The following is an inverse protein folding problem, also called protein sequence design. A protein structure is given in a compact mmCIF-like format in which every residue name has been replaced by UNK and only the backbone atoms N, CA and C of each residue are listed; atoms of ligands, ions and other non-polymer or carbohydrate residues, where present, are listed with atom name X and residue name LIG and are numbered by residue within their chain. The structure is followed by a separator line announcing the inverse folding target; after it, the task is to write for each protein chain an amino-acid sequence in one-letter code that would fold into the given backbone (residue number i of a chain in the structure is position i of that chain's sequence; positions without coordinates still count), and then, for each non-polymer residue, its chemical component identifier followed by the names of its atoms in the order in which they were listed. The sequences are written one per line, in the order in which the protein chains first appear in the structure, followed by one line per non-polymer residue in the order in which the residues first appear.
data_IF_487387678858
#
_entry.id   IF_487387678858
#
_cell.length_a   1.000
_cell.length_b   1.000
_cell.length_c   1.000
_cell.angle_alpha   90.00
_cell.angle_beta   90.00
_cell.angle_gamma   90.00
#
_symmetry.space_group_name_H-M   'P 1'
#
loop_
_entity.id
_entity.type
_entity.pdbx_description
1 polymer ?
#
# COMPACT_ATOMS: atom_id res chain seq x y z
N UNK A 1 10.77 -4.22 1.65
CA UNK A 1 12.35 -4.12 1.24
C UNK A 1 13.01 -3.12 1.14
N UNK A 2 13.80 -2.05 1.79
CA UNK A 2 14.41 -1.64 1.50
C UNK A 2 15.46 -1.14 0.32
N UNK A 3 15.03 -0.13 -0.36
CA UNK A 3 16.09 0.03 -1.36
C UNK A 3 16.88 0.65 -1.16
N UNK A 4 18.62 0.17 -1.09
CA UNK A 4 19.18 1.23 -0.81
C UNK A 4 19.86 1.56 -2.34
N UNK A 5 19.79 3.01 -2.30
CA UNK A 5 19.99 3.85 -3.32
C UNK A 5 21.35 3.92 -3.76
N UNK A 6 22.20 3.41 -4.32
CA UNK A 6 23.25 3.63 -4.73
C UNK A 6 24.23 4.78 -5.41
N UNK A 7 24.98 5.72 -4.92
CA UNK A 7 24.97 7.47 -5.12
C UNK A 7 26.13 6.52 -6.31
N UNK A 8 26.19 8.13 -7.73
CA UNK A 8 27.03 7.56 -8.96
C UNK A 8 28.31 7.43 -8.83
N UNK A 9 29.35 7.72 -7.58
CA UNK A 9 30.39 7.34 -7.25
C UNK A 9 30.46 5.90 -6.62
N UNK A 10 29.62 5.43 -6.04
CA UNK A 10 29.65 3.98 -6.09
C UNK A 10 29.71 2.97 -7.11
N UNK A 11 28.34 3.79 -7.60
CA UNK A 11 27.89 3.09 -9.21
C UNK A 11 29.29 2.66 -9.54
N UNK A 12 30.30 3.25 -10.53
CA UNK A 12 31.60 3.08 -11.00
C UNK A 12 32.31 1.56 -10.29
N UNK A 13 32.09 1.88 -9.02
CA UNK A 13 33.21 1.23 -7.95
C UNK A 13 32.27 -0.69 -8.51
N UNK A 14 31.06 -0.60 -8.02
CA UNK A 14 30.26 -1.47 -8.40
C UNK A 14 30.43 -2.50 -9.74
N UNK A 15 30.59 -1.26 -10.91
CA UNK A 15 30.28 -1.33 -12.53
C UNK A 15 31.85 -2.55 -12.50
N UNK A 16 32.96 -1.84 -12.12
CA UNK A 16 34.48 -2.32 -11.98
C UNK A 16 34.21 -3.45 -11.39
N UNK A 17 33.49 -4.06 -10.07
CA UNK A 17 33.82 -5.49 -9.74
C UNK A 17 32.75 -6.12 -10.80
N UNK A 18 31.53 -6.31 -10.90
CA UNK A 18 30.99 -6.48 -12.23
C UNK A 18 32.22 -6.62 -13.46
N UNK A 19 32.53 -5.87 -13.70
CA UNK A 19 33.44 -5.98 -15.00
C UNK A 19 34.39 -6.96 -14.64
N UNK A 20 35.53 -6.93 -13.72
CA UNK A 20 36.73 -8.10 -13.06
C UNK A 20 36.25 -9.32 -12.84
N UNK A 21 34.90 -9.64 -12.72
CA UNK A 21 34.14 -10.74 -12.11
C UNK A 21 33.61 -11.50 -13.75
N UNK A 22 33.84 -10.64 -14.74
CA UNK A 22 33.06 -10.89 -16.28
C UNK A 22 31.24 -11.58 -15.90
N UNK A 23 30.41 -10.46 -14.58
CA UNK A 23 29.28 -10.64 -14.81
C UNK A 23 28.43 -10.39 -15.76
N UNK A 24 27.44 -11.08 -16.61
CA UNK A 24 26.77 -11.01 -17.21
C UNK A 24 25.63 -9.72 -17.27
N UNK A 25 25.59 -8.47 -17.67
CA UNK A 25 24.43 -7.80 -17.51
C UNK A 25 23.61 -7.94 -18.86
N UNK A 26 22.15 -7.59 -18.75
CA UNK A 26 21.67 -6.98 -19.53
C UNK A 26 21.31 -5.11 -19.26
N UNK A 27 20.56 -4.68 -20.65
CA UNK A 27 20.66 -3.91 -20.98
C UNK A 27 18.87 -3.76 -21.57
N UNK A 28 18.31 -3.03 -20.98
CA UNK A 28 16.60 -3.04 -21.69
C UNK A 28 16.23 -1.78 -22.24
N UNK A 29 15.78 -1.53 -23.18
CA UNK A 29 15.16 -0.16 -23.72
C UNK A 29 13.17 -0.18 -23.05
N UNK A 30 13.08 0.45 -22.27
CA UNK A 30 11.86 1.17 -21.95
C UNK A 30 10.80 1.16 -22.71
N UNK A 31 11.35 1.56 -23.62
CA UNK A 31 10.04 2.10 -25.10
C UNK A 31 9.65 1.15 -25.94
N UNK A 32 10.73 -0.25 -26.21
CA UNK A 32 10.88 -0.97 -27.36
C UNK A 32 10.99 -2.71 -27.02
N UNK A 33 10.94 -2.62 -25.41
CA UNK A 33 11.17 -4.28 -24.68
C UNK A 33 12.40 -5.24 -25.11
N UNK A 34 13.28 -3.98 -26.29
CA UNK A 34 14.70 -4.71 -26.93
C UNK A 34 15.58 -4.75 -25.53
N UNK A 35 16.34 -5.53 -25.79
CA UNK A 35 17.15 -6.72 -24.28
C UNK A 35 18.54 -7.02 -24.74
N UNK A 36 19.74 -6.41 -24.45
CA UNK A 36 20.74 -6.25 -25.01
C UNK A 36 21.62 -6.96 -23.78
N UNK A 37 21.99 -8.30 -24.32
CA UNK A 37 22.99 -9.04 -23.18
C UNK A 37 24.36 -8.69 -23.28
N UNK A 38 24.96 -8.77 -22.38
CA UNK A 38 26.65 -8.56 -22.78
C UNK A 38 27.51 -8.12 -21.67
N UNK A 39 28.21 -7.58 -21.36
CA UNK A 39 29.23 -7.69 -20.13
C UNK A 39 30.16 -6.22 -20.34
N UNK A 40 30.26 -5.97 -18.80
CA UNK A 40 30.83 -3.99 -19.06
C UNK A 40 32.15 -4.58 -19.18
N UNK A 41 33.07 -3.98 -19.99
CA UNK A 41 34.66 -3.61 -20.76
C UNK A 41 34.90 -2.95 -20.08
N UNK A 42 34.59 -1.19 -19.75
CA UNK A 42 34.81 -0.50 -19.20
C UNK A 42 33.78 0.41 -18.34
N UNK A 43 34.22 1.23 -17.12
CA UNK A 43 33.34 2.02 -16.40
C UNK A 43 34.24 3.19 -15.70
N UNK A 44 34.13 4.10 -16.01
CA UNK A 44 34.94 5.52 -15.21
C UNK A 44 33.49 6.17 -14.57
N UNK A 45 33.55 7.68 -14.63
CA UNK A 45 32.26 8.52 -14.04
C UNK A 45 31.86 9.31 -14.98
N UNK A 46 31.83 8.95 -16.31
CA UNK A 46 30.94 9.89 -17.38
C UNK A 46 30.55 8.44 -18.41
N UNK A 47 30.57 7.10 -18.64
CA UNK A 47 29.99 6.62 -18.97
C UNK A 47 30.75 5.03 -18.67
N UNK A 48 29.97 4.03 -19.55
CA UNK A 48 30.25 2.66 -19.71
C UNK A 48 29.95 2.22 -20.47
N UNK A 49 31.29 0.98 -20.98
CA UNK A 49 31.12 0.36 -22.48
C UNK A 49 30.91 -0.88 -21.91
N UNK A 50 29.77 -1.32 -23.02
CA UNK A 50 29.39 -3.27 -22.60
C UNK A 50 29.80 -3.69 -23.83
N UNK A 51 30.35 -5.04 -24.29
CA UNK A 51 30.11 -5.72 -24.79
C UNK A 51 28.69 -6.59 -25.15
N UNK A 52 28.52 -6.69 -26.18
CA UNK A 52 27.62 -7.38 -26.34
C UNK A 52 28.01 -8.83 -27.12
N UNK A 53 27.06 -9.92 -27.38
CA UNK A 53 27.32 -11.22 -28.01
C UNK A 53 27.34 -11.69 -29.36
N UNK A 54 25.86 -10.47 -29.68
CA UNK A 54 24.74 -10.75 -30.58
C UNK A 54 24.24 -9.51 -30.60
N UNK A 55 24.67 -8.67 -32.25
CA UNK A 55 24.35 -7.43 -32.60
C UNK A 55 22.50 -7.20 -32.47
N UNK A 56 22.47 -6.36 -31.68
CA UNK A 56 20.78 -6.09 -31.72
C UNK A 56 19.92 -5.63 -33.00
N UNK A 57 19.08 -5.99 -33.09
CA UNK A 57 18.13 -5.65 -34.20
C UNK A 57 18.17 -4.59 -33.99
N UNK A 58 17.39 -3.93 -32.73
CA UNK A 58 17.09 -2.33 -32.46
C UNK A 58 17.97 -2.15 -31.35
N UNK A 59 18.38 -0.60 -31.28
CA UNK A 59 19.05 -0.33 -30.27
C UNK A 59 18.17 1.35 -29.61
N UNK A 60 18.06 1.27 -28.71
CA UNK A 60 17.14 2.91 -27.92
C UNK A 60 18.39 3.36 -27.77
N UNK A 61 18.09 5.01 -28.52
CA UNK A 61 19.32 5.78 -27.48
C UNK A 61 19.01 6.27 -26.70
N UNK A 62 17.24 6.02 -26.19
CA UNK A 62 17.32 6.89 -24.67
C UNK A 62 16.53 5.72 -24.27
N UNK A 63 16.49 6.11 -22.79
CA UNK A 63 15.96 5.29 -21.73
C UNK A 63 15.80 3.96 -21.48
N UNK A 64 17.51 3.82 -21.87
CA UNK A 64 18.49 2.44 -21.33
C UNK A 64 18.44 2.12 -19.81
N UNK A 65 18.05 1.14 -19.52
CA UNK A 65 18.22 0.37 -18.15
C UNK A 65 19.44 -0.41 -17.88
N UNK A 66 20.39 -0.58 -17.16
CA UNK A 66 20.98 -1.68 -16.88
C UNK A 66 20.24 -2.56 -15.46
N UNK A 67 20.44 -3.48 -15.67
CA UNK A 67 20.37 -4.92 -14.82
C UNK A 67 21.50 -5.69 -14.67
N UNK A 68 21.99 -6.15 -13.63
CA UNK A 68 22.36 -7.53 -13.18
C UNK A 68 22.09 -7.86 -12.03
N UNK A 69 23.47 -9.22 -11.67
CA UNK A 69 22.98 -10.21 -10.76
C UNK A 69 24.46 -9.95 -9.81
N UNK A 70 24.99 -9.47 -8.43
CA UNK A 70 26.21 -9.82 -8.16
C UNK A 70 25.79 -9.41 -6.59
N UNK A 71 27.02 -10.51 -5.92
CA UNK A 71 26.96 -11.26 -4.71
C UNK A 71 25.31 -10.89 -4.32
N UNK A 72 24.80 -11.85 -4.60
CA UNK A 72 22.82 -11.60 -4.46
C UNK A 72 22.40 -10.89 -3.74
N UNK A 73 22.83 -9.98 -5.19
CA UNK A 73 21.70 -8.80 -4.65
C UNK A 73 21.45 -8.59 -6.74
N UNK A 74 20.13 -8.36 -6.95
CA UNK A 74 19.65 -7.72 -8.14
C UNK A 74 19.84 -6.16 -8.05
N UNK A 75 20.77 -6.11 -9.22
CA UNK A 75 20.83 -4.57 -9.10
C UNK A 75 20.10 -4.11 -10.69
N UNK A 76 19.48 -2.41 -10.85
CA UNK A 76 18.42 -1.74 -11.18
C UNK A 76 19.00 -0.19 -11.34
N UNK A 77 19.37 -0.09 -12.67
CA UNK A 77 19.84 1.35 -12.99
C UNK A 77 18.82 2.58 -13.38
N UNK A 78 18.97 3.53 -12.40
CA UNK A 78 17.86 4.70 -13.27
C UNK A 78 18.31 4.66 -14.98
N UNK A 79 17.13 4.77 -15.66
CA UNK A 79 17.35 5.34 -16.85
C UNK A 79 18.35 6.47 -17.25
N UNK A 80 19.44 5.54 -18.52
CA UNK A 80 20.44 6.71 -18.91
C UNK A 80 20.03 6.39 -20.57
N UNK A 81 21.00 7.59 -21.67
CA UNK A 81 21.35 7.63 -22.68
C UNK A 81 22.46 6.75 -22.98
N UNK A 82 22.06 6.12 -24.57
CA UNK A 82 23.39 5.65 -25.36
C UNK A 82 24.16 6.74 -25.72
N UNK A 83 25.54 6.94 -25.30
CA UNK A 83 26.53 8.20 -25.83
C UNK A 83 27.10 7.22 -27.38
N UNK A 84 27.39 6.32 -27.51
CA UNK A 84 27.98 5.47 -28.73
C UNK A 84 27.82 3.98 -29.06
N UNK A 85 27.70 3.64 -30.04
CA UNK A 85 27.54 2.41 -30.59
C UNK A 85 28.82 2.07 -31.58
N UNK A 86 28.99 1.04 -31.47
CA UNK A 86 30.26 0.63 -32.39
C UNK A 86 29.57 -1.02 -33.02
N UNK A 87 29.35 -0.93 -34.11
CA UNK A 87 28.76 -2.18 -34.40
C UNK A 87 30.13 -3.43 -34.94
N UNK A 88 31.20 -2.72 -35.78
CA UNK A 88 32.16 -3.72 -35.32
C UNK A 88 32.99 -4.41 -34.17
N UNK A 89 32.64 -3.75 -33.24
CA UNK A 89 33.74 -3.86 -32.19
C UNK A 89 32.55 -4.56 -31.05
N UNK A 90 31.14 -4.60 -31.47
CA UNK A 90 30.37 -4.71 -31.10
C UNK A 90 29.83 -4.37 -29.32
N UNK A 91 30.11 -3.10 -29.24
CA UNK A 91 30.21 -2.38 -27.99
C UNK A 91 29.16 -0.90 -28.25
N UNK A 92 28.21 -1.03 -26.80
CA UNK A 92 27.90 0.02 -26.92
C UNK A 92 28.41 1.12 -25.66
N UNK A 93 28.47 2.32 -25.41
CA UNK A 93 28.90 3.49 -24.44
C UNK A 93 27.49 3.90 -24.51
N UNK A 94 26.92 3.53 -22.82
CA UNK A 94 26.10 4.03 -22.17
C UNK A 94 26.56 5.19 -21.05
N UNK A 95 25.74 6.33 -20.85
CA UNK A 95 25.80 7.39 -19.63
C UNK A 95 25.72 6.52 -18.62
N UNK A 96 26.72 6.89 -17.44
CA UNK A 96 26.77 6.37 -15.86
C UNK A 96 25.44 6.52 -15.50
N UNK A 97 24.52 5.99 -15.58
CA UNK A 97 23.35 6.22 -14.49
C UNK A 97 23.26 7.15 -13.03
N UNK A 98 22.56 8.15 -12.64
CA UNK A 98 22.41 8.98 -12.02
C UNK A 98 22.29 8.02 -10.59
N UNK A 99 21.47 7.07 -10.55
CA UNK A 99 21.24 5.92 -9.09
C UNK A 99 21.09 5.00 -9.68
N UNK A 100 20.78 3.82 -8.79
CA UNK A 100 21.38 2.29 -8.81
C UNK A 100 20.55 1.82 -8.18
N UNK A 101 19.58 1.02 -7.96
CA UNK A 101 18.69 0.47 -6.47
C UNK A 101 19.67 -1.01 -6.65
N UNK A 102 19.44 -1.76 -5.57
CA UNK A 102 20.01 -2.86 -4.85
C UNK A 102 18.84 -3.75 -3.84
N UNK A 103 18.44 -4.72 -4.65
CA UNK A 103 17.89 -5.93 -3.82
C UNK A 103 17.82 -6.96 -3.36
N UNK A 104 17.87 -8.09 -2.51
CA UNK A 104 18.62 -9.14 -2.25
C UNK A 104 17.70 -10.09 -2.92
N UNK A 105 18.17 -11.07 -4.04
CA UNK A 105 18.12 -11.87 -4.71
C UNK A 105 16.73 -13.20 -4.23
N UNK A 106 15.72 -13.05 -4.90
CA UNK A 106 15.00 -14.23 -4.18
C UNK A 106 15.39 -15.08 -4.30
N UNK A 107 15.38 -16.15 -3.01
CA UNK A 107 15.67 -17.89 -3.16
C UNK A 107 15.37 -18.77 -3.82
N UNK A 108 13.76 -18.40 -4.01
CA UNK A 108 13.07 -19.30 -4.73
C UNK A 108 12.40 -18.60 -5.39
N UNK A 109 12.15 -18.83 -6.71
CA UNK A 109 11.39 -18.17 -7.95
C UNK A 109 9.63 -18.38 -7.53
N UNK A 110 9.08 -17.86 -7.70
CA UNK A 110 7.59 -17.75 -7.54
C UNK A 110 6.88 -17.70 -9.01
N UNK A 111 5.99 -18.30 -8.71
CA UNK A 111 5.22 -18.59 -9.98
C UNK A 111 3.30 -18.08 -9.63
N UNK A 112 3.05 -17.63 -10.57
CA UNK A 112 2.05 -16.44 -11.39
C UNK A 112 0.74 -18.09 -11.24
N UNK A 113 -0.41 -17.88 -10.15
CA UNK A 113 -1.49 -18.30 -10.43
C UNK A 113 -2.55 -18.00 -11.15
N UNK A 114 -3.63 -18.90 -12.06
CA UNK A 114 -4.92 -17.91 -12.34
C UNK A 114 -5.69 -18.09 -11.34
N UNK A 115 -6.58 -17.13 -11.11
CA UNK A 115 -7.64 -16.84 -10.18
C UNK A 115 -8.54 -17.80 -9.66
N UNK A 116 -8.60 -19.13 -10.42
CA UNK A 116 -9.25 -20.33 -9.61
C UNK A 116 -8.48 -21.24 -9.20
N UNK A 117 -6.70 -21.29 -9.53
CA UNK A 117 -5.74 -22.23 -9.10
C UNK A 117 -5.97 -22.60 -7.65
N UNK A 118 -5.21 -21.89 -6.36
CA UNK A 118 -5.45 -22.09 -5.27
C UNK A 118 -6.08 -21.18 -4.64
N UNK A 119 -6.87 -21.70 -3.53
CA UNK A 119 -7.18 -21.40 -2.49
C UNK A 119 -6.67 -21.59 -1.21
N UNK A 120 -6.34 -20.08 -0.14
CA UNK A 120 -6.21 -20.72 1.55
C UNK A 120 -6.86 -20.00 2.20
N UNK A 121 -7.31 -20.80 3.26
CA UNK A 121 -7.84 -20.05 4.58
C UNK A 121 -6.74 -20.19 5.80
N UNK A 122 -7.06 -19.25 6.63
CA UNK A 122 -6.16 -18.67 7.68
C UNK A 122 -6.86 -19.51 8.95
N UNK A 123 -6.22 -20.84 9.42
CA UNK A 123 -6.73 -21.61 10.70
C UNK A 123 -7.14 -21.24 11.84
N UNK A 124 -5.78 -20.19 12.03
CA UNK A 124 -5.64 -19.86 13.54
C UNK A 124 -4.83 -18.63 13.61
N UNK A 125 -4.67 -17.86 14.42
CA UNK A 125 -3.26 -16.97 15.08
C UNK A 125 -2.66 -18.19 15.85
N UNK A 126 -1.07 -18.54 15.98
CA UNK A 126 -0.27 -19.49 16.50
C UNK A 126 0.31 -18.43 17.45
N UNK A 127 0.74 -17.34 17.08
CA UNK A 127 1.54 -15.94 18.19
C UNK A 127 1.33 -14.61 17.26
N UNK A 128 1.48 -13.60 18.11
CA UNK A 128 1.21 -12.74 17.38
C UNK A 128 2.59 -12.00 17.89
N UNK A 129 3.58 -11.34 16.94
CA UNK A 129 4.92 -10.86 17.63
C UNK A 129 4.62 -10.25 18.58
N UNK A 130 5.75 -9.83 18.97
CA UNK A 130 6.33 -9.12 20.25
C UNK A 130 6.45 -7.67 20.03
N UNK A 131 5.72 -7.33 18.82
CA UNK A 131 5.07 -5.56 18.44
C UNK A 131 4.41 -5.27 19.07
N UNK A 132 4.25 -4.28 20.14
CA UNK A 132 2.77 -3.60 20.76
C UNK A 132 1.59 -4.09 19.61
N UNK A 133 0.80 -4.76 20.04
CA UNK A 133 -0.33 -4.60 19.72
C UNK A 133 -0.66 -2.97 19.27
N UNK A 134 -0.99 -2.35 18.60
CA UNK A 134 -2.18 -0.42 18.76
C UNK A 134 -2.29 -0.51 20.14
N UNK A 135 -1.70 0.00 20.80
CA UNK A 135 -1.66 0.23 22.19
C UNK A 135 -3.00 0.44 22.25
N UNK A 136 -3.75 -0.71 23.10
CA UNK A 136 -5.36 -0.25 23.65
C UNK A 136 -5.21 0.98 24.38
N UNK A 137 -6.13 1.82 24.21
CA UNK A 137 -5.98 3.29 24.62
C UNK A 137 -5.74 3.23 25.96
N UNK A 138 -4.91 3.72 26.91
CA UNK A 138 -4.90 3.91 28.42
C UNK A 138 -6.17 4.26 28.80
N UNK A 139 -7.13 3.29 29.19
CA UNK A 139 -8.36 3.48 29.27
C UNK A 139 -8.59 4.93 30.61
N UNK A 140 -7.23 5.05 31.86
CA UNK A 140 -7.01 6.19 32.43
C UNK A 140 -7.20 7.16 31.90
N UNK A 141 -6.49 7.54 31.10
CA UNK A 141 -5.86 8.86 30.44
C UNK A 141 -6.89 9.73 28.89
N UNK A 142 -7.86 8.24 28.86
CA UNK A 142 -9.43 8.64 28.54
C UNK A 142 -10.54 9.79 28.66
N UNK A 143 -10.81 10.69 28.64
CA UNK A 143 -12.09 10.85 29.36
C UNK A 143 -12.94 10.24 29.32
N UNK A 144 -13.91 10.40 30.29
CA UNK A 144 -14.89 9.60 31.13
C UNK A 144 -16.26 9.57 30.03
N UNK A 145 -16.72 10.26 29.55
CA UNK A 145 -17.67 9.85 28.22
C UNK A 145 -16.62 8.88 26.76
N UNK A 146 -15.38 9.00 26.68
CA UNK A 146 -15.36 7.92 25.96
C UNK A 146 -14.81 6.51 26.49
N UNK A 147 -14.13 6.56 27.41
CA UNK A 147 -14.41 5.08 28.59
C UNK A 147 -15.61 4.27 28.35
N UNK A 148 -16.88 4.93 28.77
CA UNK A 148 -17.98 4.49 28.32
C UNK A 148 -18.70 3.98 26.84
N UNK A 149 -17.84 4.32 26.26
CA UNK A 149 -18.43 3.98 24.66
C UNK A 149 -16.90 2.94 24.39
N UNK A 150 -15.88 2.91 25.16
CA UNK A 150 -14.88 2.07 24.78
C UNK A 150 -15.02 0.58 25.16
N UNK A 151 -15.16 0.27 26.84
CA UNK A 151 -16.00 -0.24 27.86
C UNK A 151 -17.12 -1.29 26.94
N UNK A 152 -18.08 -0.59 26.58
CA UNK A 152 -19.10 -1.18 25.45
C UNK A 152 -19.25 -1.92 24.42
N UNK A 153 -17.66 -1.19 23.85
CA UNK A 153 -17.26 -1.64 22.28
C UNK A 153 -16.22 -3.10 22.50
N UNK A 154 -15.59 -2.93 24.20
CA UNK A 154 -14.86 -3.86 24.34
C UNK A 154 -15.44 -5.28 24.83
N UNK A 155 -16.74 -4.96 25.20
CA UNK A 155 -17.76 -6.38 25.63
C UNK A 155 -17.55 -7.47 24.17
N UNK A 156 -17.63 -8.54 24.80
CA UNK A 156 -17.99 -10.19 23.90
C UNK A 156 -18.74 -9.96 22.77
N UNK A 157 -19.72 -9.25 23.26
CA UNK A 157 -21.24 -9.21 22.48
C UNK A 157 -21.56 -7.68 22.75
N UNK A 158 -20.92 -6.70 22.09
CA UNK A 158 -21.45 -5.14 22.17
C UNK A 158 -22.05 -4.40 21.33
N UNK A 159 -23.19 -3.64 22.20
CA UNK A 159 -24.42 -3.08 21.41
C UNK A 159 -23.88 -2.34 20.64
N UNK A 160 -23.94 -2.63 19.01
CA UNK A 160 -23.41 -1.85 18.14
C UNK A 160 -23.97 -0.13 17.90
N UNK A 161 -25.68 -0.42 18.28
CA UNK A 161 -26.34 0.75 18.36
C UNK A 161 -25.99 1.48 19.41
N UNK A 162 -26.68 0.89 20.24
CA UNK A 162 -25.99 1.98 21.57
C UNK A 162 -24.84 2.51 21.35
N UNK A 163 -23.60 2.14 20.86
CA UNK A 163 -22.36 2.51 20.40
C UNK A 163 -22.57 4.08 19.54
N UNK A 164 -23.33 3.58 18.43
CA UNK A 164 -23.62 4.54 17.63
C UNK A 164 -24.25 5.90 18.11
N UNK A 165 -25.10 5.37 18.81
CA UNK A 165 -25.74 6.46 19.77
C UNK A 165 -24.86 7.64 20.93
N UNK A 166 -24.67 6.90 21.69
CA UNK A 166 -23.45 7.75 22.48
C UNK A 166 -22.07 8.23 21.75
N UNK A 167 -21.87 7.82 20.48
CA UNK A 167 -20.55 8.81 19.34
C UNK A 167 -21.39 9.91 18.84
N UNK A 168 -22.77 9.82 18.67
CA UNK A 168 -23.70 10.93 18.26
C UNK A 168 -24.14 11.95 19.09
N UNK A 169 -24.13 11.57 20.56
CA UNK A 169 -24.05 12.24 21.50
C UNK A 169 -23.28 12.60 22.02
N UNK A 170 -21.88 12.50 21.83
CA UNK A 170 -20.82 13.29 22.01
C UNK A 170 -20.30 14.67 20.93
N UNK A 171 -21.20 13.95 19.94
CA UNK A 171 -20.54 14.93 18.55
C UNK A 171 -21.92 16.21 18.77
N UNK A 172 -23.01 15.70 18.97
CA UNK A 172 -23.90 16.47 19.29
C UNK A 172 -23.61 18.33 19.76
N UNK A 173 -22.36 18.08 20.90
CA UNK A 173 -21.64 18.69 21.86
C UNK A 173 -21.03 19.78 21.11
N UNK A 174 -20.25 19.34 19.65
CA UNK A 174 -19.27 20.32 18.72
C UNK A 174 -20.55 20.87 18.16
N UNK A 175 -21.71 20.30 17.24
CA UNK A 175 -22.83 20.98 16.50
C UNK A 175 -24.00 20.01 16.40
N UNK A 176 -25.30 20.44 15.94
CA UNK A 176 -26.40 20.24 15.92
C UNK A 176 -26.37 19.57 14.24
N UNK A 177 -25.51 19.76 13.61
CA UNK A 177 -24.38 19.75 11.95
C UNK A 177 -23.81 18.90 11.71
N UNK A 178 -23.83 17.71 12.67
CA UNK A 178 -22.98 16.27 12.36
C UNK A 178 -23.52 15.23 11.09
N UNK A 179 -22.54 14.55 10.59
CA UNK A 179 -22.83 13.56 9.69
C UNK A 179 -21.66 12.23 9.96
N UNK A 180 -22.39 11.56 9.99
CA UNK A 180 -21.32 9.97 9.61
C UNK A 180 -21.96 9.57 8.54
N UNK A 181 -20.95 9.62 7.30
CA UNK A 181 -20.76 8.83 6.20
C UNK A 181 -20.35 7.74 6.05
N UNK A 182 -20.70 6.30 5.90
CA UNK A 182 -19.92 5.16 5.80
C UNK A 182 -19.70 5.17 4.12
N UNK A 183 -18.55 4.65 3.60
CA UNK A 183 -18.36 4.78 1.84
C UNK A 183 -18.87 3.48 1.39
N UNK A 184 -19.85 3.72 0.71
CA UNK A 184 -20.23 2.37 0.30
C UNK A 184 -20.03 2.21 -1.92
N UNK A 185 -19.81 3.45 -1.99
CA UNK A 185 -18.86 3.28 -3.63
C UNK A 185 -17.81 4.27 -3.18
N UNK A 186 -16.67 4.22 -3.69
CA UNK A 186 -15.72 5.20 -3.89
C UNK A 186 -15.70 6.30 -5.13
N UNK A 187 -16.58 5.79 -6.24
CA UNK A 187 -16.76 6.93 -7.21
C UNK A 187 -17.97 7.67 -6.88
N UNK A 188 -18.64 7.47 -6.09
CA UNK A 188 -20.11 8.43 -5.32
C UNK A 188 -19.31 9.42 -4.43
N UNK A 189 -18.13 9.49 -4.05
CA UNK A 189 -17.76 10.51 -3.00
C UNK A 189 -17.75 11.63 -3.75
N UNK A 190 -17.94 12.72 -2.91
CA UNK A 190 -18.09 14.62 -3.03
C UNK A 190 -16.41 14.11 -3.16
N UNK A 191 -16.10 15.63 -3.60
CA UNK A 191 -14.66 16.57 -3.37
C UNK A 191 -13.63 16.44 -2.64
N UNK A 192 -14.71 16.66 -1.32
CA UNK A 192 -13.88 16.73 -0.10
C UNK A 192 -13.65 15.02 0.73
N UNK A 193 -14.69 14.51 0.48
CA UNK A 193 -14.05 12.60 0.59
C UNK A 193 -13.29 12.30 -0.15
N UNK A 194 -13.52 12.56 -1.44
CA UNK A 194 -11.98 11.90 -2.09
C UNK A 194 -10.48 12.59 -1.44
N UNK A 195 -10.52 14.02 -1.27
CA UNK A 195 -9.28 14.53 -0.24
C UNK A 195 -9.17 13.80 1.04
N UNK A 196 -10.03 13.71 1.62
CA UNK A 196 -9.45 12.79 3.09
C UNK A 196 -9.38 11.25 2.65
N UNK A 197 -10.51 10.65 1.50
CA UNK A 197 -9.83 9.48 1.27
C UNK A 197 -8.27 8.92 1.10
N UNK A 198 -7.90 10.28 0.00
CA UNK A 198 -6.72 9.79 -1.25
C UNK A 198 -5.86 10.42 0.13
N UNK A 199 -5.86 11.34 1.07
CA UNK A 199 -4.67 11.72 1.89
C UNK A 199 -5.08 10.97 3.03
N UNK A 200 -5.61 10.23 3.88
CA UNK A 200 -6.01 9.84 4.95
C UNK A 200 -5.69 10.65 5.82
N UNK A 201 -5.79 12.39 5.94
CA UNK A 201 -5.69 12.85 6.88
C UNK A 201 -7.02 14.04 7.28
N UNK A 202 -6.86 14.79 8.61
CA UNK A 202 -8.38 15.45 8.98
C UNK A 202 -8.62 16.44 7.89
N UNK A 203 -9.44 17.10 7.41
CA UNK A 203 -9.55 18.02 6.82
C UNK A 203 -10.34 19.01 7.78
N UNK A 204 -10.07 20.42 8.00
CA UNK A 204 -10.15 21.40 9.01
C UNK A 204 -10.31 22.72 8.74
N UNK A 205 -11.43 23.32 9.35
CA UNK A 205 -11.15 24.59 8.81
C UNK A 205 -11.46 24.93 10.24
N UNK A 206 -10.57 25.74 11.15
CA UNK A 206 -10.65 26.19 12.31
C UNK A 206 -11.65 27.47 12.14
N UNK A 207 -11.81 28.43 11.88
CA UNK A 207 -12.09 29.83 11.64
C UNK A 207 -12.61 30.17 10.32
N UNK A 208 -13.69 29.38 9.70
CA UNK A 208 -14.35 29.84 8.66
C UNK A 208 -14.27 31.64 7.96
N UNK A 209 -13.97 32.91 8.85
CA UNK A 209 -13.90 33.76 8.51
C UNK A 209 -12.29 34.54 8.29
N UNK A 210 -11.62 33.55 8.64
CA UNK A 210 -9.92 33.74 8.09
C UNK A 210 -9.02 33.02 7.59
N UNK A 211 -9.40 33.89 5.79
CA UNK A 211 -8.89 33.10 4.92
C UNK A 211 -7.35 32.11 5.29
N UNK A 212 -6.92 32.33 6.21
CA UNK A 212 -5.52 31.20 6.21
C UNK A 212 -6.01 29.86 6.70
N UNK A 213 -6.91 29.71 7.62
CA UNK A 213 -7.13 28.84 7.90
C UNK A 213 -7.94 27.88 6.85
N UNK A 214 -8.52 28.22 5.57
CA UNK A 214 -8.04 27.58 4.72
C UNK A 214 -7.17 26.36 4.06
N UNK A 215 -6.09 26.81 4.19
CA UNK A 215 -4.28 26.24 3.79
C UNK A 215 -3.89 26.16 5.43
N UNK A 216 -3.35 24.44 4.84
CA UNK A 216 -2.57 23.72 6.28
C UNK A 216 -0.89 23.88 6.00
N UNK A 217 0.02 24.76 5.02
CA UNK A 217 1.21 24.56 5.10
C UNK A 217 2.27 24.29 6.08
N UNK A 218 2.99 22.94 5.73
CA UNK A 218 3.47 22.39 6.80
C UNK A 218 3.11 21.94 8.12
N UNK A 219 1.95 21.93 8.05
CA UNK A 219 0.99 21.87 8.93
C UNK A 219 1.49 20.20 10.10
N UNK A 220 2.06 20.14 11.43
CA UNK A 220 1.76 19.60 12.25
C UNK A 220 0.58 19.12 12.73
N UNK A 221 0.46 17.41 13.21
CA UNK A 221 -0.66 16.56 13.59
C UNK A 221 -1.49 16.16 12.22
N UNK A 222 -1.04 15.75 11.11
CA UNK A 222 -1.85 14.81 9.83
C UNK A 222 -2.88 15.70 10.05
N UNK A 223 -3.34 17.29 9.62
CA UNK A 223 -4.23 17.81 9.21
C UNK A 223 -4.30 18.18 7.76
N UNK A 224 -4.87 18.88 6.97
CA UNK A 224 -5.29 19.17 5.80
C UNK A 224 -5.85 20.59 5.39
N UNK A 225 -5.99 21.50 4.51
CA UNK A 225 -6.97 21.94 4.07
C UNK A 225 -7.05 21.90 2.52
N UNK A 226 -7.58 23.22 1.84
CA UNK A 226 -7.96 23.21 0.46
C UNK A 226 -6.40 22.88 -0.43
N UNK A 227 -5.25 23.49 0.51
CA UNK A 227 -3.89 23.14 -0.58
C UNK A 227 -4.21 21.69 -1.12
N UNK A 228 -4.19 20.36 -0.77
CA UNK A 228 -4.38 19.16 -1.02
C UNK A 228 -5.81 18.94 -2.19
N UNK A 229 -7.11 19.63 -1.85
CA UNK A 229 -7.64 19.39 -2.78
C UNK A 229 -7.02 20.46 -4.02
N UNK A 230 -6.65 21.53 -4.33
CA UNK A 230 -6.01 21.75 -5.46
C UNK A 230 -4.94 21.07 -6.13
N UNK A 231 -4.20 20.61 -4.98
CA UNK A 231 -2.79 19.62 -5.53
C UNK A 231 -3.47 18.05 -6.07
N UNK A 232 -4.39 17.40 -5.46
CA UNK A 232 -5.07 16.45 -6.01
C UNK A 232 -5.88 17.11 -7.46
N UNK A 233 -6.50 17.91 -7.66
CA UNK A 233 -6.68 18.31 -8.91
C UNK A 233 -5.67 18.81 -9.79
N UNK A 234 -4.75 19.37 -9.75
CA UNK A 234 -3.97 19.71 -10.75
C UNK A 234 -3.98 21.22 -10.73
N UNK A 235 -4.83 21.45 -9.91
CA UNK A 235 -4.79 23.17 -10.13
C UNK A 235 -4.11 24.16 -8.87
N UNK A 236 -3.91 25.46 -9.48
CA UNK A 236 -3.13 26.64 -8.40
C UNK A 236 -4.45 27.21 -7.83
N UNK A 237 -3.74 26.76 -6.76
CA UNK A 237 -4.61 28.03 -5.54
C UNK A 237 -4.59 29.23 -5.75
N UNK A 238 -5.53 30.01 -6.16
CA UNK A 238 -5.58 31.41 -6.12
C UNK A 238 -7.04 31.90 -4.79
N UNK A 239 -6.25 33.47 -4.42
CA UNK A 239 -7.02 33.87 -3.43
C UNK A 239 -8.43 34.34 -3.80
N UNK A 240 -8.81 34.51 -4.71
CA UNK A 240 -10.61 34.91 -5.43
C UNK A 240 -11.21 33.62 -5.46
N UNK A 241 -10.37 31.83 -5.66
CA UNK A 241 -11.44 30.80 -5.64
C UNK A 241 -11.76 30.84 -4.28
N UNK A 242 -10.43 31.05 -2.85
CA UNK A 242 -10.70 31.09 -1.89
C UNK A 242 -11.83 32.02 -0.62
N UNK A 243 -11.49 32.76 -1.86
CA UNK A 243 -13.05 33.92 -1.52
C UNK A 243 -14.04 33.18 -1.61
N UNK A 244 -14.21 32.65 -3.05
CA UNK A 244 -15.62 32.10 -3.04
C UNK A 244 -16.00 31.17 -2.65
N UNK A 245 -15.08 29.96 -2.04
CA UNK A 245 -14.93 29.04 -1.25
C UNK A 245 -15.37 29.94 0.57
N UNK A 246 -14.85 30.71 0.94
CA UNK A 246 -15.15 31.18 1.91
C UNK A 246 -16.72 31.86 1.88
N UNK A 247 -16.94 32.61 1.36
CA UNK A 247 -18.69 33.35 1.30
C UNK A 247 -19.28 31.94 1.35
N UNK A 248 -19.15 30.65 0.54
CA UNK A 248 -20.01 29.66 1.15
C UNK A 248 -20.22 29.01 2.42
N UNK A 249 -19.28 29.42 2.86
CA UNK A 249 -19.47 28.95 4.63
C UNK A 249 -19.93 30.12 5.31
N UNK A 250 -19.65 31.05 5.06
CA UNK A 250 -19.94 32.58 5.49
C UNK A 250 -21.74 32.43 5.61
N UNK A 251 -22.21 32.16 3.80
CA UNK A 251 -23.76 32.26 3.84
C UNK A 251 -24.34 30.73 4.26
N UNK A 252 -23.67 30.05 4.61
CA UNK A 252 -24.33 28.95 5.63
C UNK A 252 -23.99 28.82 7.07
N UNK A 253 -23.88 30.09 7.40
CA UNK A 253 -23.61 30.29 8.94
C UNK A 253 -22.55 29.63 9.36
N UNK A 254 -21.74 29.02 8.72
CA UNK A 254 -20.99 28.21 9.50
C UNK A 254 -19.49 28.80 9.96
N UNK A 255 -19.20 28.56 11.21
CA UNK A 255 -17.99 29.49 11.87
C UNK A 255 -16.83 28.37 11.77
N UNK A 256 -16.56 27.11 11.47
CA UNK A 256 -15.31 26.20 11.84
C UNK A 256 -16.04 24.57 11.06
N UNK A 257 -15.27 23.66 10.60
CA UNK A 257 -15.83 22.62 9.93
C UNK A 257 -14.51 21.77 10.15
N UNK A 258 -15.11 20.52 9.73
CA UNK A 258 -14.19 19.20 9.77
C UNK A 258 -14.34 18.23 9.37
N UNK A 259 -13.68 17.36 8.78
CA UNK A 259 -14.39 15.99 7.91
C UNK A 259 -13.07 14.95 8.40
N UNK A 260 -13.59 14.15 9.33
CA UNK A 260 -12.48 13.23 10.01
C UNK A 260 -12.50 11.84 9.46
N UNK A 261 -10.98 11.14 8.70
CA UNK A 261 -11.48 9.92 8.28
C UNK A 261 -11.80 8.89 9.13
N UNK A 262 -12.98 7.91 9.20
CA UNK A 262 -12.95 6.88 9.59
C UNK A 262 -12.35 5.85 9.06
N UNK A 263 -10.76 5.68 10.03
CA UNK A 263 -9.85 4.05 9.71
C UNK A 263 -10.38 2.95 9.48
N UNK A 264 -9.68 2.20 9.17
CA UNK A 264 -9.89 0.63 9.25
C UNK A 264 -8.32 -0.24 8.52
N UNK A 265 -6.94 0.16 9.42
CA UNK A 265 -5.93 -0.08 8.85
C UNK A 265 -5.75 1.06 8.19
N UNK A 266 -4.84 1.13 7.05
CA UNK A 266 -4.76 2.15 6.40
C UNK A 266 -6.23 3.05 5.09
N UNK A 267 -7.06 2.14 5.06
CA UNK A 267 -8.33 2.27 4.40
C UNK A 267 -9.23 3.12 5.09
N UNK A 268 -9.51 4.39 4.35
CA UNK A 268 -10.53 5.46 4.46
C UNK A 268 -11.98 4.23 4.82
N UNK A 269 -12.48 3.96 5.15
CA UNK A 269 -13.86 3.60 5.28
C UNK A 269 -15.42 4.36 5.49
N UNK A 270 -14.75 5.42 5.91
CA UNK A 270 -15.96 6.83 5.87
C UNK A 270 -15.61 8.33 6.13
N UNK A 271 -16.39 8.48 6.86
CA UNK A 271 -15.89 10.08 7.12
C UNK A 271 -17.07 10.07 8.29
N UNK A 272 -16.96 11.07 9.39
CA UNK A 272 -17.17 12.51 10.32
C UNK A 272 -17.05 13.79 9.96
N UNK A 273 -17.99 14.23 9.12
CA UNK A 273 -18.53 14.99 9.29
C UNK A 273 -18.82 16.25 10.13
N UNK A 274 -18.27 17.43 10.15
CA UNK A 274 -19.09 18.44 11.88
C UNK A 274 -18.77 19.54 10.72
N UNK A 275 -20.56 20.45 11.19
CA UNK A 275 -20.01 21.96 10.49
C UNK A 275 -20.66 22.42 11.44
N UNK A 276 -19.75 23.55 12.27
CA UNK A 276 -20.21 24.23 13.63
C UNK A 276 -21.39 25.63 12.83
N UNK A 277 -22.61 25.47 13.38
CA UNK A 277 -23.14 26.84 12.91
C UNK A 277 -22.98 28.08 13.90
N UNK A 278 -22.51 29.55 13.54
CA UNK A 278 -22.45 30.39 14.00
C UNK A 278 -23.76 30.65 15.20
N UNK A 279 -23.99 29.96 16.31
CA UNK A 279 -24.80 29.77 17.71
C UNK A 279 -24.00 30.15 18.63
N UNK A 280 -24.85 30.95 19.62
CA UNK A 280 -23.74 30.98 20.72
C UNK A 280 -23.63 29.96 22.05
N UNK A 281 -24.29 28.96 21.48
CA UNK A 281 -24.10 27.72 22.25
C UNK A 281 -22.73 27.28 21.74
N UNK A 282 -22.34 27.34 20.41
CA UNK A 282 -21.21 26.48 20.08
C UNK A 282 -19.95 27.25 19.41
N UNK A 283 -18.79 26.98 19.63
CA UNK A 283 -17.46 27.43 19.79
C UNK A 283 -16.50 27.02 18.17
N UNK A 284 -15.81 27.88 17.68
CA UNK A 284 -14.87 27.06 16.87
C UNK A 284 -13.93 26.27 17.16
N UNK A 285 -14.15 24.83 16.81
CA UNK A 285 -13.49 23.39 16.75
C UNK A 285 -12.00 23.94 16.98
N UNK A 286 -11.66 23.63 18.18
CA UNK A 286 -10.04 23.32 18.59
C UNK A 286 -9.54 22.27 17.76
N UNK A 287 -8.35 22.21 17.94
CA UNK A 287 -7.13 21.28 17.74
C UNK A 287 -7.56 20.14 18.46
N UNK A 288 -7.95 20.37 19.91
CA UNK A 288 -7.98 19.19 20.77
C UNK A 288 -9.29 18.41 20.46
N UNK A 289 -10.21 18.77 20.29
CA UNK A 289 -11.57 18.85 19.78
C UNK A 289 -11.72 18.00 18.31
N UNK A 290 -10.57 18.04 17.29
CA UNK A 290 -10.14 17.26 16.58
C UNK A 290 -9.37 16.17 16.99
N UNK A 291 -8.66 16.41 17.79
CA UNK A 291 -8.02 14.97 18.36
C UNK A 291 -9.53 13.90 19.35
N UNK A 292 -10.40 14.67 19.67
CA UNK A 292 -11.48 13.76 20.22
C UNK A 292 -12.46 13.31 19.51
N UNK A 293 -12.56 14.01 18.48
CA UNK A 293 -13.44 13.74 17.36
C UNK A 293 -12.79 12.63 16.41
N UNK A 294 -11.34 12.66 16.06
CA UNK A 294 -10.20 11.63 15.71
C UNK A 294 -10.85 10.18 16.70
N UNK A 295 -10.70 10.24 17.79
CA UNK A 295 -10.65 9.35 18.52
C UNK A 295 -12.48 8.65 19.07
N UNK A 296 -13.19 9.28 18.51
CA UNK A 296 -14.55 8.81 18.23
C UNK A 296 -14.65 8.00 16.48
N UNK A 297 -13.78 8.78 15.48
CA UNK A 297 -13.79 8.22 14.26
C UNK A 297 -13.17 6.84 14.58
N UNK A 298 -12.12 6.35 15.36
CA UNK A 298 -11.51 5.63 15.29
C UNK A 298 -12.13 4.19 15.93
N UNK A 299 -13.08 4.62 16.93
CA UNK A 299 -13.90 3.50 17.28
C UNK A 299 -15.18 3.51 16.80
N UNK A 300 -15.51 4.36 15.69
CA UNK A 300 -16.55 3.28 14.90
C UNK A 300 -16.15 2.68 13.76
N UNK A 301 -14.61 3.09 13.36
CA UNK A 301 -13.73 2.00 12.57
C UNK A 301 -14.02 0.89 13.11
N UNK A 302 -13.30 0.63 14.95
CA UNK A 302 -13.61 -0.70 15.07
C UNK A 302 -15.45 -1.44 15.07
N UNK A 303 -16.10 -0.69 15.54
CA UNK A 303 -17.82 -1.09 15.31
C UNK A 303 -18.25 -1.57 14.25
N UNK A 304 -17.79 -0.77 12.99
CA UNK A 304 -17.76 -1.86 11.87
C UNK A 304 -16.73 -2.90 11.23
N UNK A 305 -15.88 -3.14 11.80
CA UNK A 305 -15.22 -4.26 11.98
C UNK A 305 -16.14 -5.37 12.54
N UNK A 306 -16.27 -4.62 13.85
CA UNK A 306 -16.55 -5.91 14.78
C UNK A 306 -18.20 -6.18 14.22
N UNK A 307 -18.85 -5.41 13.22
CA UNK A 307 -20.00 -5.78 13.20
C UNK A 307 -19.96 -6.65 11.66
N UNK A 308 -18.98 -6.60 11.16
CA UNK A 308 -18.99 -7.18 9.86
C UNK A 308 -18.19 -8.39 10.13
N UNK A 309 -17.51 -8.33 11.17
CA UNK A 309 -16.82 -9.98 11.38
C UNK A 309 -17.97 -11.08 12.00
N UNK A 310 -19.04 -10.43 12.14
CA UNK A 310 -20.21 -11.00 12.77
C UNK A 310 -20.79 -12.26 11.78
N UNK A 311 -20.70 -11.19 11.03
CA UNK A 311 -21.33 -12.13 9.96
C UNK A 311 -20.49 -12.64 8.83
N UNK A 312 -19.08 -13.01 9.14
CA UNK A 312 -17.93 -13.78 8.36
C UNK A 312 -18.46 -14.97 8.18
N UNK A 313 -18.28 -15.90 7.65
CA UNK A 313 -18.45 -17.22 7.65
C UNK A 313 -17.18 -17.61 7.23
N UNK A 314 -16.75 -19.46 7.68
CA UNK A 314 -15.62 -20.01 7.40
C UNK A 314 -15.68 -20.11 6.10
N UNK A 315 -15.55 -19.25 4.80
CA UNK A 315 -15.65 -19.02 3.49
C UNK A 315 -14.82 -17.94 3.14
N UNK A 316 -14.20 -17.38 3.87
CA UNK A 316 -12.96 -16.37 3.79
C UNK A 316 -11.78 -16.83 2.96
N UNK A 317 -12.12 -17.84 2.28
CA UNK A 317 -11.14 -18.10 1.30
C UNK A 317 -10.56 -17.06 0.65
N UNK A 318 -9.08 -17.09 0.78
CA UNK A 318 -8.07 -16.01 -0.22
C UNK A 318 -7.63 -16.74 -1.61
N UNK A 319 -8.11 -16.00 -2.79
CA UNK A 319 -7.24 -16.62 -4.01
C UNK A 319 -5.84 -16.16 -3.66
N UNK A 320 -5.13 -17.36 -4.16
CA UNK A 320 -3.50 -17.21 -3.77
C UNK A 320 -3.35 -16.69 -5.39
N UNK A 321 -2.46 -15.70 -5.55
CA UNK A 321 -2.10 -14.95 -6.79
C UNK A 321 -0.78 -15.65 -6.99
N UNK A 322 0.23 -15.27 -5.91
CA UNK A 322 1.54 -16.29 -6.29
C UNK A 322 1.74 -17.37 -5.16
N UNK A 323 2.53 -18.25 -5.63
CA UNK A 323 3.73 -18.98 -4.69
C UNK A 323 4.85 -19.33 -4.60
N UNK A 324 5.59 -19.66 -4.14
CA UNK A 324 7.32 -19.95 -4.09
C UNK A 324 7.15 -21.14 -3.19
N UNK A 325 8.20 -21.46 -2.88
CA UNK A 325 8.87 -22.34 -1.65
C UNK A 325 8.78 -21.93 -0.58
N UNK A 326 9.11 -20.44 -0.53
CA UNK A 326 9.44 -19.55 0.67
C UNK A 326 7.84 -18.41 1.20
N UNK A 327 7.17 -19.31 0.23
CA UNK A 327 5.68 -18.36 1.07
C UNK A 327 5.15 -17.71 -0.62
N UNK A 328 4.04 -16.65 0.05
CA UNK A 328 3.10 -17.11 -1.05
C UNK A 328 2.25 -15.12 -1.16
N UNK A 329 1.37 -14.87 -1.91
CA UNK A 329 0.75 -13.69 -2.26
C UNK A 329 -0.78 -14.36 -2.10
N UNK A 330 -1.91 -13.86 -1.48
CA UNK A 330 -3.25 -13.76 -1.50
C UNK A 330 -3.81 -12.87 -1.63
N UNK A 331 -5.01 -12.89 -2.34
CA UNK A 331 -6.06 -11.54 -2.07
C UNK A 331 -7.34 -12.20 -1.33
N UNK A 332 -7.97 -11.00 -0.81
CA UNK A 332 -9.47 -11.28 -0.98
C UNK A 332 -10.17 -9.88 -0.80
N UNK A 333 -11.16 -10.15 -0.97
CA UNK A 333 -12.38 -8.76 -0.80
C UNK A 333 -12.87 -8.64 1.05
N UNK A 334 -12.52 -9.84 1.84
CA UNK A 334 -12.64 -9.14 3.43
C UNK A 334 -11.36 -8.61 3.44
N UNK A 335 -11.42 -6.80 3.59
CA UNK A 335 -10.38 -6.11 3.86
C UNK A 335 -10.44 -5.81 5.55
N UNK A 336 -11.41 -6.28 6.33
CA UNK A 336 -11.52 -6.66 7.90
C UNK A 336 -10.62 -7.51 8.52
N UNK A 337 -9.72 -8.60 7.95
CA UNK A 337 -9.29 -9.39 8.32
C UNK A 337 -7.47 -8.97 8.39
N UNK A 338 -7.57 -7.63 7.79
CA UNK A 338 -5.95 -6.61 8.47
C UNK A 338 -5.95 -6.85 9.86
N UNK A 339 -6.77 -6.17 10.56
CA UNK A 339 -7.32 -6.02 11.99
C UNK A 339 -7.17 -6.87 12.79
N UNK A 340 -7.61 -8.52 12.59
CA UNK A 340 -7.75 -9.60 13.23
C UNK A 340 -6.33 -10.38 13.12
N UNK A 341 -5.72 -10.42 12.42
CA UNK A 341 -4.18 -10.59 12.02
C UNK A 341 -2.90 -9.50 11.80
N UNK A 342 -2.67 -8.47 12.59
CA UNK A 342 -1.35 -7.86 12.18
C UNK A 342 -0.80 -8.17 11.37
N UNK A 343 0.40 -7.14 10.80
CA UNK A 343 1.74 -7.79 10.22
C UNK A 343 2.43 -8.29 11.17
N UNK A 344 3.41 -9.23 10.60
CA UNK A 344 4.38 -10.21 11.33
C UNK A 344 3.99 -11.09 12.41
N UNK A 345 2.89 -11.16 12.40
CA UNK A 345 1.73 -12.45 12.97
C UNK A 345 2.34 -13.90 12.63
N UNK A 346 2.40 -14.63 13.16
CA UNK A 346 2.30 -16.02 12.68
C UNK A 346 0.87 -16.83 12.79
N UNK A 347 0.39 -17.38 11.88
CA UNK A 347 -0.53 -17.97 11.45
C UNK A 347 -0.65 -19.21 10.90
N UNK A 348 -1.37 -20.05 11.20
CA UNK A 348 -1.34 -21.45 10.88
C UNK A 348 -2.46 -21.28 9.42
N UNK A 349 -1.78 -21.80 8.70
CA UNK A 349 -2.27 -21.67 7.06
C UNK A 349 -3.34 -23.25 6.76
N UNK A 350 -4.49 -23.12 5.96
CA UNK A 350 -4.54 -24.32 5.24
C UNK A 350 -4.51 -23.54 3.66
N UNK A 351 -3.51 -24.90 2.77
CA UNK A 351 -3.71 -24.39 1.23
C UNK A 351 -4.41 -25.32 0.84
N UNK A 352 -5.19 -25.30 -0.42
CA UNK A 352 -6.02 -26.14 -1.27
C UNK A 352 -5.29 -26.69 -1.96
N UNK A 353 -4.90 -27.36 -2.48
CA UNK A 353 -3.61 -27.74 -3.71
C UNK A 353 -4.12 -29.07 -4.05
N UNK A 354 -4.67 -29.37 -5.86
CA UNK A 354 -4.89 -30.49 -5.96
C UNK A 354 -6.22 -30.82 -5.60
N UNK A 355 -6.98 -30.06 -4.64
CA UNK A 355 -8.18 -30.91 -3.86
C UNK A 355 -7.60 -31.30 -2.23
N UNK A 356 -6.21 -31.41 -2.13
CA UNK A 356 -5.61 -31.40 -0.68
C UNK A 356 -5.27 -30.62 0.03
N UNK A 357 -5.44 -30.41 1.59
CA UNK A 357 -5.51 -29.65 2.00
C UNK A 357 -4.05 -29.83 2.61
N UNK A 358 -3.44 -28.85 2.41
CA UNK A 358 -1.54 -29.08 2.47
C UNK A 358 -1.55 -27.72 3.81
N UNK A 359 -1.38 -28.14 4.81
CA UNK A 359 -1.17 -27.34 6.75
C UNK A 359 0.01 -26.72 6.81
N UNK A 360 0.24 -25.05 6.79
CA UNK A 360 1.35 -24.58 6.68
C UNK A 360 1.65 -23.30 8.25
N UNK A 361 2.78 -23.23 8.22
CA UNK A 361 2.82 -21.88 9.44
C UNK A 361 3.82 -21.28 8.59
N UNK A 362 3.08 -20.22 8.85
CA UNK A 362 3.72 -18.41 7.82
C UNK A 362 3.59 -17.78 8.67
N UNK A 363 4.26 -16.49 8.79
CA UNK A 363 4.31 -15.19 8.91
C UNK A 363 3.50 -14.79 8.34
N UNK A 364 2.83 -13.42 8.55
CA UNK A 364 2.32 -12.34 8.01
C UNK A 364 3.47 -11.24 7.33
N UNK A 365 3.64 -10.47 6.29
CA UNK A 365 5.10 -10.03 6.05
C UNK A 365 4.16 -8.53 6.07
N UNK A 366 3.34 -8.48 5.43
CA UNK A 366 2.67 -7.43 4.92
C UNK A 366 1.25 -7.71 4.32
N UNK A 367 1.00 -6.21 4.29
CA UNK A 367 -0.65 -5.99 3.71
C UNK A 367 -0.43 -5.05 2.50
N UNK A 368 -1.16 -5.57 1.12
CA UNK A 368 -1.40 -4.35 0.23
C UNK A 368 -2.68 -3.59 0.04
N UNK A 369 -3.38 -2.84 0.34
CA UNK A 369 -5.06 -2.45 0.00
C UNK A 369 -4.77 -2.56 -1.67
N UNK A 370 -6.25 -2.80 -2.31
CA UNK A 370 -6.12 -2.30 -3.46
C UNK A 370 -7.37 -1.74 -3.02
N UNK A 371 -7.31 -0.03 -3.85
CA UNK A 371 -8.55 0.92 -4.31
C UNK A 371 -9.53 0.44 -4.82
N UNK A 372 -10.34 1.01 -5.40
CA UNK A 372 -11.74 1.18 -6.41
C UNK A 372 -12.61 0.15 -6.65
N UNK A 373 -12.80 -0.58 -7.99
CA UNK A 373 -14.52 -1.07 -8.16
C UNK A 373 -13.76 -2.76 -7.56
N UNK A 374 -12.80 -3.22 -7.77
CA UNK A 374 -12.13 -4.24 -7.30
C UNK A 374 -10.95 -4.21 -5.81
N UNK A 375 -11.76 -3.53 -5.14
CA UNK A 375 -11.25 -3.33 -4.03
C UNK A 375 -11.20 -4.14 -2.59
N UNK A 376 -10.15 -4.33 -2.07
CA UNK A 376 -9.92 -5.90 -1.18
C UNK A 376 -8.09 -5.39 -0.92
N UNK A 377 -7.74 -6.77 -0.16
CA UNK A 377 -6.34 -7.16 0.66
C UNK A 377 -5.56 -7.64 0.08
N UNK A 378 -4.36 -7.67 -0.50
CA UNK A 378 -3.62 -8.43 -0.65
C UNK A 378 -2.65 -8.60 0.58
N UNK A 379 -1.92 -10.13 1.01
CA UNK A 379 -1.38 -10.40 1.97
C UNK A 379 -0.28 -11.23 1.47
N UNK A 380 0.71 -10.82 2.60
CA UNK A 380 2.07 -11.41 1.66
C UNK A 380 2.45 -12.31 2.89
N UNK A 381 2.53 -13.42 2.42
CA UNK A 381 3.38 -14.61 3.76
C UNK A 381 4.81 -15.34 3.90
N UNK A 382 5.23 -15.29 4.64
CA UNK A 382 6.36 -16.17 4.52
C UNK A 382 6.25 -17.09 5.01
N UNK A 383 6.50 -18.52 4.53
CA UNK A 383 6.62 -19.57 5.16
C UNK A 383 7.85 -19.94 6.07
N UNK A 384 7.50 -20.58 7.33
CA UNK A 384 8.79 -20.35 8.59
C UNK A 384 9.02 -21.99 8.43
N UNK A 385 8.12 -22.30 8.63
CA UNK A 385 8.06 -24.38 8.91
C UNK A 385 7.55 -24.75 7.66
N UNK A 386 8.47 -25.79 6.70
CA UNK A 386 7.42 -26.71 5.61
C UNK A 386 8.10 -28.10 6.38
N UNK A 387 7.21 -28.73 6.60
CA UNK A 387 7.21 -30.44 6.97
C UNK A 387 7.91 -30.65 5.13
N UNK A 388 9.12 -31.82 5.26
CA UNK A 388 9.32 -32.73 4.32
C UNK A 388 8.34 -33.01 3.12
N UNK A 389 7.14 -33.80 3.79
CA UNK A 389 6.14 -33.99 3.25
C UNK A 389 5.08 -32.31 2.40
N UNK A 390 5.20 -31.49 3.01
CA UNK A 390 4.82 -30.37 2.44
C UNK A 390 5.47 -29.83 1.34
N UNK A 391 6.90 -29.70 1.41
CA UNK A 391 7.98 -29.39 0.63
C UNK A 391 7.90 -30.06 -0.64
N UNK A 392 7.54 -31.46 -0.45
CA UNK A 392 7.42 -32.39 -1.52
C UNK A 392 6.45 -31.95 -2.09
N UNK A 393 4.94 -31.50 -1.64
CA UNK A 393 3.55 -31.32 -1.90
C UNK A 393 3.64 -29.92 -3.02
N UNK A 394 4.02 -29.03 -2.18
CA UNK A 394 4.18 -27.87 -2.71
C UNK A 394 5.04 -27.63 -3.84
N UNK A 395 6.47 -27.87 -3.51
CA UNK A 395 7.19 -28.24 -4.59
C UNK A 395 6.97 -28.91 -5.95
N UNK A 396 6.06 -30.09 -6.01
CA UNK A 396 5.83 -30.70 -6.84
C UNK A 396 4.36 -30.09 -8.10
N UNK A 397 3.99 -29.52 -7.41
CA UNK A 397 2.37 -28.13 -7.41
C UNK A 397 3.59 -27.32 -8.10
N UNK A 398 4.20 -26.60 -7.95
CA UNK A 398 5.35 -25.26 -8.37
C UNK A 398 5.55 -26.01 -9.87
N UNK A 399 6.42 -27.36 -9.59
CA UNK A 399 7.38 -27.53 -10.59
C UNK A 399 6.14 -28.24 -11.78
N UNK A 400 5.25 -28.96 -11.69
CA UNK A 400 4.08 -29.39 -12.83
C UNK A 400 3.60 -27.91 -13.32
N UNK A 401 3.51 -26.88 -12.14
CA UNK A 401 2.86 -25.47 -13.10
C UNK A 401 3.68 -25.14 -13.84
N UNK A 402 4.91 -25.28 -13.69
CA UNK A 402 5.93 -24.54 -14.64
C UNK A 402 5.89 -25.31 -15.97
N UNK A 403 6.05 -26.78 -16.07
CA UNK A 403 6.65 -27.73 -17.08
C UNK A 403 5.15 -26.95 -17.82
N UNK A 404 3.66 -27.18 -17.54
CA UNK A 404 2.53 -26.73 -17.97
C UNK A 404 2.66 -25.80 -18.85
N UNK A 405 2.95 -23.99 -18.25
CA UNK A 405 3.33 -23.41 -18.86
C UNK A 405 4.05 -22.51 -20.03
N UNK A 406 5.31 -23.46 -19.84
CA UNK A 406 6.02 -23.68 -20.62
C UNK A 406 6.09 -24.44 -22.61
N UNK A 407 4.91 -25.50 -21.92
CA UNK A 407 3.82 -25.92 -23.20
C UNK A 407 2.78 -25.02 -23.87
N UNK A 408 2.42 -24.34 -23.42
CA UNK A 408 1.21 -23.55 -23.54
C UNK A 408 1.67 -22.48 -24.53
N UNK A 409 3.27 -22.17 -23.82
CA UNK A 409 3.97 -20.95 -24.49
C UNK A 409 4.62 -21.50 -26.13
N UNK A 410 4.58 -22.46 -26.69
CA UNK A 410 4.91 -23.77 -27.32
C UNK A 410 4.12 -23.59 -28.22
N UNK A 411 3.23 -23.06 -28.84
CA UNK A 411 2.52 -23.06 -30.13
C UNK A 411 2.99 -22.66 -31.42
N UNK A 412 3.96 -23.50 -32.18
CA UNK A 412 4.25 -23.46 -33.29
C UNK A 412 5.11 -24.19 -34.30
N UNK A 413 5.33 -25.40 -33.54
CA UNK A 413 6.10 -26.48 -34.77
C UNK A 413 5.25 -28.29 -34.60
N UNK A 414 4.27 -27.94 -35.20
CA UNK A 414 3.80 -29.58 -35.50
C UNK A 414 2.66 -29.60 -36.22
N UNK A 415 2.79 -28.98 -37.93
CA UNK A 415 1.59 -29.25 -38.71
C UNK A 415 2.64 -28.60 -40.50
#
# INVERSE_FOLDING_TARGET
MDKDSIKKSEIVSVLNQVRLKHIGVSVKGMNNNTIISGFVTKSDSNYMTIFFDKIPDLIPIKNLKLTFEYNRMFYSSEPADLRSLSLPLKNIDMLIPEGMSSHLMRKYTRVQLPQDGIKMAILSLESSSDQPQPSKPNMEELPPNMQKIYIELSGENPDIKKIVQMIGEELSRYSSFYKTNIFKDINSLSPLEKVVYHYQKTFWINDTDNLNNYVHLGAKYNIIGYEKYFEMAGKTLSPEILEQIRANYLNRNVISYCMVPILIGDLVSGVIEVSVPNDPKYKHLTIYDIYYIKGLADILGEVVVKSKMKTATESDAFSVIDISMGGLLANTKNVYLARSFPENSIVKLALFVNDKKVEVTARIVRYDYIPGENAGLNIALEFLTLTEENKAEIGNFIRNFLKISVKSEAPGASS
#
